data_IF_273869595501
#
_entry.id   IF_273869595501
#
_cell.length_a   1.000
_cell.length_b   1.000
_cell.length_c   1.000
_cell.angle_alpha   90.00
_cell.angle_beta   90.00
_cell.angle_gamma   90.00
#
_symmetry.space_group_name_H-M   'P 1'
#
loop_
_entity.id
_entity.type
_entity.pdbx_description
1 polymer ?
#
# COMPACT_ATOMS: atom_id res chain seq x y z
N UNK A 1 -18.29 -10.32 5.49
CA UNK A 1 -17.89 -10.51 4.33
C UNK A 1 -16.48 -9.94 4.30
N UNK A 2 -15.10 -10.77 3.53
CA UNK A 2 -14.16 -10.61 3.98
C UNK A 2 -13.98 -10.39 2.36
N UNK A 3 -13.15 -9.02 1.48
CA UNK A 3 -12.87 -8.54 0.61
C UNK A 3 -11.46 -8.22 0.66
N UNK A 4 -10.81 -9.32 -0.06
CA UNK A 4 -9.53 -9.07 -0.36
C UNK A 4 -9.11 -6.99 -1.95
N UNK A 5 -8.59 -6.69 -1.55
CA UNK A 5 -8.33 -5.18 -2.35
C UNK A 5 -7.03 -5.64 -2.37
N UNK A 6 -7.19 -6.17 -3.68
CA UNK A 6 -5.01 -6.01 -4.14
C UNK A 6 -5.12 -4.78 -4.88
N UNK A 7 -4.44 -3.58 -3.87
CA UNK A 7 -4.25 -2.04 -4.65
C UNK A 7 -2.20 -2.55 -5.35
N UNK A 8 -3.63 -3.31 -6.98
CA UNK A 8 -2.54 -2.93 -8.02
C UNK A 8 -2.89 -1.96 -8.97
N UNK A 9 -2.37 -1.78 -10.41
CA UNK A 9 -2.92 -0.79 -11.42
C UNK A 9 -4.32 -0.75 -11.67
N UNK A 10 -5.41 -1.75 -11.16
CA UNK A 10 -6.37 -1.82 -11.72
C UNK A 10 -7.71 -1.99 -10.70
N UNK A 11 -7.44 -1.25 -9.32
CA UNK A 11 -8.41 -1.37 -8.19
C UNK A 11 -9.15 0.11 -8.69
N UNK A 12 -10.83 0.30 -8.65
CA UNK A 12 -11.39 1.14 -8.47
C UNK A 12 -10.93 2.56 -7.81
N UNK A 13 -10.49 3.15 -8.58
CA UNK A 13 -9.27 4.75 -7.82
C UNK A 13 -10.21 5.32 -6.87
N UNK A 14 -11.36 5.31 -6.20
CA UNK A 14 -12.09 6.02 -5.23
C UNK A 14 -12.03 5.59 -3.94
N UNK A 15 -12.52 4.04 -3.58
CA UNK A 15 -11.94 3.47 -2.21
C UNK A 15 -10.20 3.16 -2.20
N UNK A 16 -9.66 2.98 -3.23
CA UNK A 16 -8.15 3.14 -3.60
C UNK A 16 -7.29 4.26 -2.33
N UNK A 17 -7.75 5.73 -3.08
CA UNK A 17 -7.71 6.80 -2.85
C UNK A 17 -8.34 6.97 -1.23
N UNK A 18 -9.34 6.68 -0.36
CA UNK A 18 -9.84 6.67 0.37
C UNK A 18 -8.56 6.14 1.80
N UNK A 19 -8.85 4.77 1.16
CA UNK A 19 -8.52 4.05 2.56
C UNK A 19 -6.73 4.23 2.17
N UNK A 20 -5.95 4.71 0.84
CA UNK A 20 -4.33 5.31 1.12
C UNK A 20 -4.20 6.98 1.88
N UNK A 21 -5.25 7.34 1.92
CA UNK A 21 -5.44 8.51 2.61
C UNK A 21 -5.51 8.31 4.53
N UNK A 22 -6.00 7.52 4.57
CA UNK A 22 -6.56 7.48 5.74
C UNK A 22 -5.31 6.73 6.41
N UNK A 23 -4.50 5.74 5.82
CA UNK A 23 -3.22 4.60 6.05
C UNK A 23 -2.53 5.73 5.74
N UNK A 24 -2.53 6.82 5.17
CA UNK A 24 -0.94 7.72 5.16
C UNK A 24 -0.84 8.39 6.18
N UNK A 25 -2.31 8.95 6.76
CA UNK A 25 -2.11 10.11 7.73
C UNK A 25 -2.09 9.08 8.84
N UNK A 26 -2.18 8.35 9.45
CA UNK A 26 -2.35 7.47 10.60
C UNK A 26 -0.33 6.48 10.56
N UNK A 27 0.23 6.54 9.57
CA UNK A 27 1.18 6.28 9.67
C UNK A 27 2.25 7.69 9.52
N UNK A 28 2.05 8.76 9.11
CA UNK A 28 2.53 9.96 9.63
C UNK A 28 2.24 10.05 11.18
N UNK A 29 1.35 9.96 11.97
CA UNK A 29 0.56 10.00 13.36
C UNK A 29 1.83 9.15 14.27
N UNK A 30 1.73 8.02 13.84
CA UNK A 30 2.32 7.11 14.40
C UNK A 30 3.55 7.68 14.69
N UNK A 31 4.43 7.75 13.44
CA UNK A 31 6.16 8.70 12.94
C UNK A 31 6.11 10.06 13.89
N UNK A 32 4.94 10.63 14.76
CA UNK A 32 5.24 11.11 15.62
C UNK A 32 4.83 12.93 14.77
N UNK A 33 4.06 12.70 13.65
CA UNK A 33 3.53 13.87 13.15
C UNK A 33 4.34 14.06 11.59
N UNK A 34 5.60 13.60 11.71
CA UNK A 34 6.53 13.84 10.02
C UNK A 34 7.53 12.78 9.83
N UNK A 35 7.34 12.38 8.45
CA UNK A 35 8.06 11.51 7.99
C UNK A 35 9.05 12.35 6.79
N UNK A 36 10.22 11.98 6.82
CA UNK A 36 11.31 12.49 5.63
C UNK A 36 12.01 11.10 5.14
N UNK A 37 11.94 11.24 2.99
CA UNK A 37 12.14 9.99 2.99
C UNK A 37 13.48 10.93 2.21
N UNK A 38 14.81 10.63 2.10
CA UNK A 38 15.80 10.56 1.40
C UNK A 38 15.47 10.15 -0.45
N UNK A 39 16.30 11.09 -1.37
CA UNK A 39 15.64 10.64 -2.95
C UNK A 39 16.34 9.10 -2.78
N UNK A 40 17.30 8.36 -2.35
CA UNK A 40 17.74 7.64 -2.51
C UNK A 40 16.80 6.42 -2.13
N UNK A 41 16.08 6.12 -1.15
CA UNK A 41 15.35 5.97 -0.20
C UNK A 41 14.03 5.58 -1.23
N UNK A 42 13.30 7.21 -1.65
CA UNK A 42 12.13 6.85 -2.71
C UNK A 42 12.62 6.20 -3.75
N UNK A 43 13.58 6.01 -4.14
CA UNK A 43 14.11 5.52 -5.65
C UNK A 43 14.58 3.71 -4.98
N UNK A 44 14.41 2.97 -4.10
CA UNK A 44 14.26 1.73 -3.32
C UNK A 44 13.12 1.21 -3.56
N UNK A 45 12.54 2.23 -2.11
CA UNK A 45 11.19 2.20 -2.82
C UNK A 45 10.03 2.07 -4.19
N UNK A 46 10.64 2.46 -5.02
CA UNK A 46 10.31 2.46 -5.89
C UNK A 46 10.54 1.08 -6.79
N UNK A 47 11.67 0.82 -6.73
CA UNK A 47 12.33 -0.63 -7.23
C UNK A 47 11.51 -1.43 -6.80
N UNK A 48 11.59 -1.60 -5.16
CA UNK A 48 10.90 -2.77 -4.66
C UNK A 48 8.97 -2.68 -4.72
N UNK A 49 8.36 -1.91 -4.94
CA UNK A 49 7.38 -2.07 -6.18
C UNK A 49 7.37 -2.16 -7.52
N UNK A 50 8.25 -2.88 -8.33
CA UNK A 50 8.09 -3.38 -9.47
C UNK A 50 7.54 -4.80 -9.19
N UNK A 51 8.88 -5.53 -8.03
CA UNK A 51 8.50 -6.54 -7.84
C UNK A 51 7.63 -7.09 -6.70
N UNK A 52 7.37 -6.24 -5.86
CA UNK A 52 6.31 -6.08 -4.22
C UNK A 52 5.13 -5.45 -5.08
N UNK A 53 3.74 -5.92 -4.15
CA UNK A 53 2.64 -4.89 -3.82
C UNK A 53 1.80 -4.91 -2.74
N UNK A 54 1.05 -4.25 -1.48
CA UNK A 54 0.39 -3.99 -0.94
C UNK A 54 -0.98 -4.70 -1.20
N UNK A 55 -1.13 -5.93 -0.21
CA UNK A 55 -2.30 -6.88 -0.47
C UNK A 55 -3.33 -6.20 0.67
N UNK A 56 -4.51 -5.56 0.50
CA UNK A 56 -5.55 -5.36 2.07
C UNK A 56 -6.16 -6.05 1.61
N UNK A 57 -6.54 -6.94 3.50
CA UNK A 57 -7.66 -7.65 3.57
C UNK A 57 -8.63 -6.78 4.04
N UNK A 58 -9.91 -6.59 3.95
CA UNK A 58 -10.73 -5.45 4.50
C UNK A 58 -12.21 -6.63 5.07
N UNK A 59 -12.07 -6.87 6.53
CA UNK A 59 -13.41 -7.90 7.11
C UNK A 59 -13.79 -6.97 8.16
N UNK A 60 -13.86 -7.87 9.57
CA UNK A 60 -13.89 -6.77 10.53
C UNK A 60 -12.74 -5.88 11.32
N UNK A 61 -11.71 -6.23 10.68
CA UNK A 61 -10.02 -5.50 10.81
C UNK A 61 -9.75 -4.89 9.63
N UNK A 62 -8.73 -4.17 9.56
CA UNK A 62 -8.06 -4.09 8.16
C UNK A 62 -7.13 -4.41 8.39
N UNK A 63 -6.43 -5.55 7.68
CA UNK A 63 -4.88 -6.30 7.37
C UNK A 63 -4.01 -5.72 5.82
N UNK A 64 -2.82 -4.94 6.54
CA UNK A 64 -2.04 -4.89 5.05
C UNK A 64 -0.87 -5.08 5.18
N UNK A 65 -0.78 -6.29 3.96
CA UNK A 65 0.55 -7.33 3.61
C UNK A 65 1.56 -7.05 2.63
N UNK A 66 2.56 -6.81 2.55
CA UNK A 66 3.77 -6.79 1.30
C UNK A 66 3.48 -8.34 0.91
N UNK A 67 3.31 -8.67 -0.69
CA UNK A 67 3.38 -9.89 -1.41
C UNK A 67 4.31 -9.31 -2.33
N UNK A 68 5.04 -10.77 -2.62
CA UNK A 68 5.74 -10.82 -4.50
C UNK A 68 4.49 -10.36 -5.23
N UNK A 69 4.94 -10.01 -6.42
CA UNK A 69 4.29 -9.97 -7.93
C UNK A 69 4.23 -11.37 -8.13
N UNK A 70 2.98 -11.85 -8.03
CA UNK A 70 3.29 -13.32 -9.10
C UNK A 70 3.83 -12.73 -10.83
N UNK A 71 4.35 -13.91 -11.07
CA UNK A 71 5.35 -13.79 -12.79
C UNK A 71 4.39 -13.60 -13.74
N UNK A 72 3.46 -14.05 -13.57
CA UNK A 72 2.06 -14.49 -14.67
C UNK A 72 1.16 -13.03 -14.86
N UNK A 73 1.60 -12.16 -14.20
CA UNK A 73 0.53 -10.98 -14.44
C UNK A 73 1.58 -9.81 -15.40
N UNK A 74 2.77 -9.84 -16.18
CA UNK A 74 3.65 -9.23 -16.84
C UNK A 74 3.33 -9.16 -17.85
#
# INVERSE_FOLDING_TARGET
MSQILNLSRHTTDEDAQYLTSLLIYHLVERCGGHLQFTAEEVRQIRNDLTTKMVQIQLGDDLRLRIIDRLPELQ
#
